data_IF_634970070206
#
_entry.id   IF_634970070206
#
_cell.length_a   1.000
_cell.length_b   1.000
_cell.length_c   1.000
_cell.angle_alpha   90.00
_cell.angle_beta   90.00
_cell.angle_gamma   90.00
#
_symmetry.space_group_name_H-M   'P 1'
#
loop_
_entity.id
_entity.type
_entity.pdbx_description
1 polymer ?
#
# COMPACT_ATOMS: atom_id res chain seq x y z
N UNK A 1 -6.78 12.71 -21.70
CA UNK A 1 -5.18 13.05 -20.96
C UNK A 1 -5.73 12.58 -19.52
N UNK A 2 -6.22 14.18 -19.22
CA UNK A 2 -6.22 14.38 -17.51
C UNK A 2 -6.48 12.93 -16.95
N UNK A 3 -7.86 12.73 -17.42
CA UNK A 3 -8.36 11.61 -16.63
C UNK A 3 -7.70 9.84 -16.98
N UNK A 4 -7.24 9.75 -17.34
CA UNK A 4 -6.51 8.91 -18.28
C UNK A 4 -4.96 8.39 -17.11
N UNK A 5 -4.33 9.90 -16.98
CA UNK A 5 -2.84 9.97 -16.56
C UNK A 5 -3.37 9.62 -15.37
N UNK A 6 -4.23 10.41 -14.80
CA UNK A 6 -4.77 10.24 -12.98
C UNK A 6 -5.40 8.93 -13.07
N UNK A 7 -6.15 8.35 -13.57
CA UNK A 7 -6.68 6.68 -13.45
C UNK A 7 -5.10 5.57 -13.53
N UNK A 8 -4.62 6.12 -14.29
CA UNK A 8 -3.00 5.05 -14.52
C UNK A 8 -2.30 5.61 -13.08
N UNK A 9 -1.99 7.23 -12.69
CA UNK A 9 -1.23 7.05 -11.35
C UNK A 9 -1.73 6.46 -10.10
N UNK A 10 -3.72 6.72 -10.22
CA UNK A 10 -4.20 5.82 -8.95
C UNK A 10 -4.22 4.48 -8.77
N UNK A 11 -3.99 3.77 -10.51
CA UNK A 11 -3.54 2.53 -9.79
C UNK A 11 -2.45 1.98 -9.88
N UNK A 12 -1.12 2.63 -10.22
CA UNK A 12 0.00 2.99 -9.32
C UNK A 12 0.12 2.91 -7.61
N UNK A 13 -0.75 4.04 -7.56
CA UNK A 13 -0.68 4.63 -6.30
C UNK A 13 -1.22 3.14 -5.38
N UNK A 14 -2.72 2.79 -5.70
CA UNK A 14 -2.82 1.36 -4.86
C UNK A 14 -2.28 0.36 -4.62
N UNK A 15 -1.13 -0.34 -5.68
CA UNK A 15 -0.34 -1.04 -5.89
C UNK A 15 0.65 -1.04 -5.23
N UNK A 16 1.07 0.01 -4.61
CA UNK A 16 2.52 0.43 -4.27
C UNK A 16 2.03 0.87 -2.29
N UNK A 17 0.49 1.38 -2.08
CA UNK A 17 0.00 1.29 -0.65
C UNK A 17 -0.11 0.07 -0.29
N UNK A 18 -0.60 -1.01 -1.19
CA UNK A 18 -0.60 -2.60 -0.88
C UNK A 18 0.47 -3.20 -0.39
N UNK A 19 1.95 -2.69 -1.10
CA UNK A 19 3.13 -3.22 -0.68
C UNK A 19 3.21 -2.61 0.37
N UNK A 20 3.49 -0.89 0.92
CA UNK A 20 3.53 -0.59 2.01
C UNK A 20 2.94 -1.71 3.03
N UNK A 21 1.42 -1.42 3.29
CA UNK A 21 0.90 -1.93 3.89
C UNK A 21 1.46 -3.62 4.36
N UNK A 22 1.60 -4.42 3.62
CA UNK A 22 2.14 -5.78 3.14
C UNK A 22 3.55 -5.46 4.13
N UNK A 23 4.85 -4.76 3.91
CA UNK A 23 5.75 -4.81 4.47
C UNK A 23 5.45 -4.39 5.69
N UNK A 24 4.71 -3.35 6.47
CA UNK A 24 4.37 -2.84 7.67
C UNK A 24 4.34 -4.27 8.18
N UNK A 25 3.08 -4.69 8.01
CA UNK A 25 2.36 -5.96 8.58
C UNK A 25 3.57 -6.99 8.82
N UNK A 26 4.39 -7.51 7.91
CA UNK A 26 5.12 -8.38 7.97
C UNK A 26 6.25 -7.78 8.61
N UNK A 27 6.69 -6.96 9.20
CA UNK A 27 7.89 -6.35 10.22
C UNK A 27 7.27 -6.48 11.81
N UNK A 28 5.75 -7.35 11.68
CA UNK A 28 5.61 -6.59 13.14
C UNK A 28 5.56 -8.59 13.26
N UNK A 29 5.18 -8.39 14.52
CA UNK A 29 4.98 -10.27 15.04
C UNK A 29 3.73 -10.85 14.45
N UNK A 30 3.98 -12.27 14.22
CA UNK A 30 2.34 -12.73 13.57
C UNK A 30 1.20 -12.59 14.72
N UNK A 31 1.46 -12.47 15.62
CA UNK A 31 0.52 -12.10 16.63
C UNK A 31 -0.09 -11.06 16.61
N UNK A 32 0.32 -9.74 16.01
CA UNK A 32 -0.60 -8.41 15.96
C UNK A 32 -0.85 -8.67 14.28
N UNK A 33 -0.48 -9.48 14.05
CA UNK A 33 -1.23 -8.90 12.12
C UNK A 33 -2.38 -8.50 12.27
N UNK A 34 -3.66 -9.45 12.36
CA UNK A 34 -4.78 -9.30 12.65
C UNK A 34 -5.16 -7.77 12.99
N UNK A 35 -4.93 -7.26 14.88
CA UNK A 35 -5.23 -6.26 15.24
C UNK A 35 -4.14 -5.01 14.51
N UNK A 36 -3.37 -5.03 13.63
CA UNK A 36 -2.74 -3.88 13.07
C UNK A 36 -4.07 -4.18 11.55
N UNK A 37 -4.16 -5.12 11.74
CA UNK A 37 -4.90 -5.17 9.66
C UNK A 37 -6.12 -4.41 10.20
N UNK A 38 -6.40 -4.82 11.34
CA UNK A 38 -7.86 -4.29 11.57
C UNK A 38 -7.79 -2.47 11.71
N UNK A 39 -6.97 -2.07 12.77
CA UNK A 39 -6.98 -0.57 12.65
C UNK A 39 -6.58 -0.17 11.48
N UNK A 40 -5.94 -0.75 10.19
CA UNK A 40 -6.20 0.26 9.47
C UNK A 40 -6.90 0.13 8.31
N UNK A 41 -8.22 -0.90 8.71
CA UNK A 41 -9.42 -1.13 7.56
C UNK A 41 -10.49 -0.19 8.70
N UNK A 42 -10.08 0.18 9.76
CA UNK A 42 -11.05 1.24 10.39
C UNK A 42 -10.27 2.49 9.94
N UNK A 43 -9.02 2.85 9.81
CA UNK A 43 -8.57 4.15 9.57
C UNK A 43 -8.60 4.35 7.88
N UNK A 44 -8.86 3.46 6.81
CA UNK A 44 -8.99 3.25 5.48
C UNK A 44 -10.43 4.15 5.45
N UNK A 45 -11.46 3.45 6.09
CA UNK A 45 -12.88 3.72 6.48
C UNK A 45 -13.16 5.27 6.83
N UNK A 46 -12.42 5.61 7.72
CA UNK A 46 -12.73 6.97 8.62
C UNK A 46 -12.22 7.84 7.53
N UNK A 47 -10.77 7.90 6.91
CA UNK A 47 -10.68 8.88 6.06
C UNK A 47 -11.04 9.18 4.68
N UNK A 48 -11.70 8.01 4.44
CA UNK A 48 -12.43 8.32 2.76
C UNK A 48 -11.78 8.59 1.85
N UNK A 49 -10.53 8.24 2.16
CA UNK A 49 -9.65 8.50 0.87
C UNK A 49 -9.45 7.41 -0.26
N UNK A 50 -10.07 6.38 0.13
CA UNK A 50 -10.42 5.38 -0.88
C UNK A 50 -11.85 4.99 -1.05
N UNK A 51 -11.81 3.86 -2.03
CA UNK A 51 -13.67 3.39 -2.24
C UNK A 51 -13.53 2.24 -1.42
N UNK A 52 -14.56 1.67 -1.35
CA UNK A 52 -14.78 0.32 -1.05
C UNK A 52 -14.03 -0.68 -1.72
N UNK A 53 -14.53 0.19 -3.25
CA UNK A 53 -13.42 -1.64 -4.06
C UNK A 53 -11.84 -1.35 -4.31
N UNK A 54 -11.57 -0.22 -3.73
CA UNK A 54 -9.81 0.14 -3.34
C UNK A 54 -9.82 -0.32 -2.21
N UNK A 55 -10.44 -0.42 -1.07
CA UNK A 55 -9.71 -0.96 0.20
C UNK A 55 -9.61 -2.40 -0.19
N UNK A 56 -11.10 -2.69 -0.47
CA UNK A 56 -10.75 -4.31 -1.11
C UNK A 56 -9.89 -5.27 -2.05
N UNK A 57 -9.58 -3.98 -2.69
CA UNK A 57 -8.31 -4.29 -3.58
C UNK A 57 -6.94 -4.30 -2.81
N UNK A 58 -6.59 -3.12 -2.24
CA UNK A 58 -5.72 -3.68 -1.17
C UNK A 58 -5.66 -4.69 -0.19
N UNK A 59 -6.42 -5.20 1.02
CA UNK A 59 -6.11 -6.03 1.76
C UNK A 59 -6.42 -7.10 1.20
N UNK A 60 -7.52 -6.98 -0.07
CA UNK A 60 -6.92 -8.83 -1.18
C UNK A 60 -5.45 -8.89 -1.39
N UNK A 61 -4.99 -8.07 -1.76
CA UNK A 61 -3.58 -8.29 -1.60
C UNK A 61 -2.48 -8.44 -0.79
N UNK A 62 -2.57 -7.80 0.19
CA UNK A 62 -1.90 -7.84 1.81
C UNK A 62 -2.35 -9.28 1.85
N UNK A 63 -3.57 -9.85 2.34
CA UNK A 63 -3.58 -11.19 2.46
C UNK A 63 -3.26 -12.19 1.17
N UNK A 64 -3.02 -11.88 0.41
CA UNK A 64 -2.42 -12.90 -0.60
C UNK A 64 -0.63 -12.74 -0.43
N UNK A 65 -0.44 -11.44 -0.06
CA UNK A 65 1.13 -11.61 0.11
C UNK A 65 1.45 -11.85 1.46
N UNK A 66 0.66 -12.13 2.55
CA UNK A 66 0.93 -12.71 4.38
C UNK A 66 0.80 -14.06 3.89
N UNK A 67 -0.08 -14.70 3.39
CA UNK A 67 -0.07 -16.24 2.59
C UNK A 67 1.09 -16.73 2.00
N UNK A 68 1.67 -16.31 1.33
CA UNK A 68 2.66 -16.76 0.38
C UNK A 68 4.37 -16.10 1.16
N UNK A 69 4.19 -15.41 2.19
CA UNK A 69 5.41 -15.13 2.33
C UNK A 69 5.10 -15.30 4.01
N UNK A 70 4.26 -15.92 4.71
CA UNK A 70 4.27 -16.60 6.25
C UNK A 70 4.65 -17.88 6.48
N UNK A 71 5.03 -18.31 5.23
CA UNK A 71 6.16 -19.83 5.40
C UNK A 71 7.40 -19.43 5.53
N UNK A 72 7.84 -18.22 4.84
CA UNK A 72 9.27 -18.23 5.10
C UNK A 72 9.61 -17.44 6.46
N UNK A 73 11.02 -18.34 7.16
CA UNK A 73 11.57 -17.87 8.51
C UNK A 73 12.02 -16.42 8.49
N UNK A 74 12.54 -16.08 7.42
CA UNK A 74 13.15 -14.59 7.00
C UNK A 74 12.20 -13.50 6.87
N UNK A 75 10.34 -13.82 6.75
CA UNK A 75 9.85 -12.56 5.74
C UNK A 75 10.31 -11.24 6.42
N UNK A 76 10.42 -11.36 7.74
CA UNK A 76 10.75 -9.29 8.16
C UNK A 76 11.89 -9.29 8.10
N UNK A 77 13.13 -9.69 7.76
CA UNK A 77 14.05 -8.87 7.22
C UNK A 77 13.74 -8.97 5.78
N UNK A 78 13.11 -10.11 5.08
CA UNK A 78 12.74 -9.53 3.74
C UNK A 78 12.13 -8.22 3.43
N UNK A 79 11.14 -7.77 3.83
CA UNK A 79 10.31 -7.27 4.83
C UNK A 79 11.25 -5.78 4.64
N UNK A 80 11.96 -5.93 5.57
CA UNK A 80 12.67 -4.22 6.24
C UNK A 80 13.58 -4.32 5.39
N UNK A 81 14.41 -5.17 4.35
CA UNK A 81 14.89 -4.43 3.01
C UNK A 81 14.35 -3.78 1.40
N UNK A 82 12.58 -4.75 1.28
CA UNK A 82 12.24 -4.16 0.87
C UNK A 82 11.61 -2.17 1.19
N UNK A 83 11.72 -1.70 2.36
CA UNK A 83 10.92 -0.57 3.01
C UNK A 83 11.70 0.44 1.68
N UNK A 84 12.74 0.39 1.51
CA UNK A 84 13.70 1.52 1.21
C UNK A 84 13.06 1.02 -0.48
N UNK A 85 13.07 0.43 -0.75
CA UNK A 85 12.60 0.07 -2.25
C UNK A 85 10.84 0.98 -2.60
N UNK A 86 10.22 0.75 -1.36
CA UNK A 86 8.92 1.07 -1.47
C UNK A 86 8.99 2.70 -0.65
N UNK A 87 9.64 3.14 -0.33
CA UNK A 87 10.00 4.34 0.18
C UNK A 87 10.46 5.56 -1.15
N UNK A 88 11.14 4.81 -2.05
CA UNK A 88 11.58 5.47 -3.24
C UNK A 88 10.36 5.48 -4.20
N UNK A 89 9.79 4.65 -4.04
CA UNK A 89 8.81 4.08 -5.42
C UNK A 89 7.64 5.60 -4.60
N UNK A 90 7.12 5.72 -3.13
CA UNK A 90 6.47 6.48 -2.81
C UNK A 90 6.68 8.01 -3.32
N UNK A 91 7.82 7.84 -2.94
CA UNK A 91 8.49 9.88 -3.41
C UNK A 91 8.09 9.99 -4.68
N UNK A 92 8.69 8.75 -5.59
CA UNK A 92 8.41 8.99 -7.13
C UNK A 92 6.86 9.02 -7.47
N UNK A 93 5.66 8.39 -7.06
CA UNK A 93 4.50 9.07 -7.27
C UNK A 93 4.19 10.20 -5.98
N UNK A 94 4.73 11.00 -5.29
CA UNK A 94 4.16 12.14 -5.02
C UNK A 94 4.74 12.45 -5.66
N UNK A 95 6.10 12.88 -6.37
CA UNK A 95 6.39 13.76 -7.63
C UNK A 95 5.67 13.72 -8.61
N UNK A 96 5.09 12.26 -9.20
CA UNK A 96 4.34 12.63 -10.07
C UNK A 96 2.75 13.39 -9.96
N UNK A 97 2.45 13.00 -9.07
CA UNK A 97 0.54 13.47 -8.45
C UNK A 97 1.15 15.09 -8.04
N UNK A 98 2.42 15.29 -8.00
CA UNK A 98 2.44 16.86 -8.35
C UNK A 98 2.23 17.31 -9.49
N UNK A 99 2.99 16.76 -10.51
CA UNK A 99 2.54 17.21 -11.79
C UNK A 99 1.61 16.83 -12.29
N UNK A 100 0.56 15.57 -12.17
CA UNK A 100 -1.02 15.50 -12.67
C UNK A 100 -1.39 16.11 -11.84
N UNK A 101 -1.63 16.92 -10.98
CA UNK A 101 -2.49 17.96 -10.28
C UNK A 101 -2.02 19.03 -10.13
N UNK A 102 -0.65 19.30 -10.01
CA UNK A 102 -0.21 20.83 -10.13
C UNK A 102 -0.41 21.98 -11.61
N UNK A 103 -0.57 20.44 -12.60
CA UNK A 103 -0.94 21.37 -13.95
C UNK A 103 -2.47 22.41 -13.82
N UNK A 104 -2.91 22.71 -12.98
CA UNK A 104 -4.54 23.00 -12.37
C UNK A 104 -4.30 24.18 -11.71
N UNK A 105 -3.65 25.37 -11.63
CA UNK A 105 -4.12 26.91 -11.51
C UNK A 105 -3.60 28.08 -12.47
#
# INVERSE_FOLDING_TARGET
MKNEDYKHWRRRWLRWHSRSLLAGTLVLQRSDWDTYLDEMLKTYLAYGDFTENEIAFIFRRVSHGIRRLASHLDASVCARRAQDKIRAQGLRLMTDAAEIFGQGF
#
